data_IF_714929812189
#
_entry.id   IF_714929812189
#
_cell.length_a   1.000
_cell.length_b   1.000
_cell.length_c   1.000
_cell.angle_alpha   90.00
_cell.angle_beta   90.00
_cell.angle_gamma   90.00
#
_symmetry.space_group_name_H-M   'P 1'
#
loop_
_entity.id
_entity.type
_entity.pdbx_description
1 polymer ?
#
# COMPACT_ATOMS: atom_id res chain seq x y z
N UNK A 1 -14.41 67.43 15.58
CA UNK A 1 -14.71 65.84 15.69
C UNK A 1 -13.07 65.05 15.23
N UNK A 2 -13.36 64.61 16.57
CA UNK A 2 -11.95 63.79 16.70
C UNK A 2 -11.88 62.24 16.70
N UNK A 3 -11.40 61.75 15.51
CA UNK A 3 -11.20 60.20 15.07
C UNK A 3 -11.02 59.70 16.79
N UNK A 4 -11.42 58.52 17.03
CA UNK A 4 -10.92 57.16 18.03
C UNK A 4 -10.53 56.23 16.66
N UNK A 5 -9.46 55.76 17.44
CA UNK A 5 -8.48 54.88 17.18
C UNK A 5 -9.07 53.63 17.83
N UNK A 6 -9.29 52.70 17.71
CA UNK A 6 -9.84 51.29 18.69
C UNK A 6 -8.71 50.71 18.09
N UNK A 7 -7.92 50.49 19.02
CA UNK A 7 -6.19 49.42 18.98
C UNK A 7 -6.77 47.81 19.14
N UNK A 8 -7.19 46.83 18.20
CA UNK A 8 -7.09 45.67 18.71
C UNK A 8 -6.35 44.98 19.16
N UNK A 9 -6.52 44.64 20.80
CA UNK A 9 -5.20 43.63 21.19
C UNK A 9 -5.66 42.47 20.46
N UNK A 10 -4.29 41.83 19.94
CA UNK A 10 -3.93 40.90 19.58
C UNK A 10 -4.02 39.43 21.20
N UNK A 11 -5.10 38.75 21.12
CA UNK A 11 -5.06 37.81 22.06
C UNK A 11 -3.64 36.72 21.95
N UNK A 12 -2.61 36.63 22.04
CA UNK A 12 -1.63 35.89 21.86
C UNK A 12 -2.22 34.65 23.31
N UNK A 13 -3.05 33.62 22.04
CA UNK A 13 -3.23 32.23 23.09
C UNK A 13 -1.46 30.94 23.39
N UNK A 14 -0.90 31.38 23.98
CA UNK A 14 0.19 30.89 24.64
C UNK A 14 -0.59 28.87 24.69
N UNK A 15 -0.34 28.53 24.03
CA UNK A 15 -0.93 27.20 24.59
C UNK A 15 0.08 26.53 25.05
N UNK A 16 0.25 26.79 26.19
CA UNK A 16 1.08 25.89 27.67
C UNK A 16 0.83 24.36 26.93
N UNK A 17 1.86 23.45 26.61
CA UNK A 17 1.68 22.31 26.61
C UNK A 17 1.50 21.82 27.78
N UNK A 18 0.16 20.85 27.68
CA UNK A 18 -0.07 20.24 28.72
C UNK A 18 0.63 19.27 28.73
N UNK A 19 0.81 18.46 29.62
CA UNK A 19 1.78 17.39 29.45
C UNK A 19 0.92 16.27 28.77
N UNK A 20 0.86 15.43 27.53
CA UNK A 20 0.29 14.56 27.44
C UNK A 20 0.35 13.50 28.29
N UNK A 21 -0.97 13.02 29.19
CA UNK A 21 -1.07 12.37 29.77
C UNK A 21 -0.67 10.54 28.63
N UNK A 22 0.55 10.19 29.49
CA UNK A 22 1.21 8.99 28.47
C UNK A 22 -0.52 8.38 28.48
N UNK A 23 -0.42 7.84 26.82
CA UNK A 23 -1.79 6.70 26.66
C UNK A 23 -1.23 5.62 27.24
N UNK A 24 -2.29 5.38 28.49
CA UNK A 24 -2.40 4.11 29.30
C UNK A 24 -1.47 3.11 28.82
N UNK A 25 -0.46 2.24 29.26
CA UNK A 25 0.27 1.27 28.56
C UNK A 25 -0.81 0.04 28.47
N UNK A 26 -0.71 -0.42 27.47
CA UNK A 26 -1.83 -1.55 27.14
C UNK A 26 -1.77 -2.52 28.05
N UNK A 27 -2.99 -2.77 29.18
CA UNK A 27 -3.18 -3.95 30.45
C UNK A 27 -2.26 -5.13 29.74
N UNK A 28 -1.56 -5.47 30.44
CA UNK A 28 -0.79 -6.84 30.74
C UNK A 28 -1.73 -7.85 29.75
N UNK A 29 -1.04 -8.42 28.94
CA UNK A 29 -2.17 -9.57 28.40
C UNK A 29 -1.91 -10.78 29.13
N UNK A 30 -3.09 -11.86 29.58
CA UNK A 30 -2.85 -12.57 30.08
C UNK A 30 -2.22 -14.19 30.24
N UNK A 31 -1.73 -14.60 31.02
CA UNK A 31 -0.58 -15.72 31.47
C UNK A 31 -0.15 -16.57 30.76
N UNK A 32 -1.83 -16.81 30.52
CA UNK A 32 -2.20 -18.26 29.64
C UNK A 32 -3.48 -17.62 28.96
N UNK A 33 -3.66 -18.31 27.45
CA UNK A 33 -4.66 -18.06 26.67
C UNK A 33 -5.32 -19.65 25.76
N UNK A 34 -6.57 -20.14 26.43
CA UNK A 34 -7.26 -21.36 25.91
C UNK A 34 -7.76 -20.84 24.33
N UNK A 35 -7.02 -22.17 23.51
CA UNK A 35 -7.46 -21.82 22.03
C UNK A 35 -8.83 -22.27 22.09
N UNK A 36 -9.59 -21.99 21.22
CA UNK A 36 -11.03 -22.21 20.75
C UNK A 36 -11.97 -22.40 19.27
N UNK A 37 -10.76 -21.96 18.08
CA UNK A 37 -10.91 -21.62 17.42
C UNK A 37 -10.56 -22.73 16.30
N UNK A 38 -11.31 -23.28 15.84
CA UNK A 38 -11.43 -24.64 14.32
C UNK A 38 -11.28 -25.88 15.16
N UNK A 39 -10.26 -26.32 15.25
CA UNK A 39 -9.78 -27.90 15.98
C UNK A 39 -9.04 -27.76 17.26
N UNK A 40 -8.79 -26.16 16.62
CA UNK A 40 -7.62 -25.89 17.81
C UNK A 40 -8.17 -25.89 19.58
N UNK A 41 -7.69 -26.26 20.72
CA UNK A 41 -8.29 -26.42 21.87
C UNK A 41 -6.84 -26.26 22.72
N UNK A 42 -5.50 -25.89 22.36
CA UNK A 42 -4.22 -25.66 23.25
C UNK A 42 -4.36 -24.86 24.32
N UNK A 43 -4.10 -24.97 25.47
CA UNK A 43 -3.34 -24.06 26.46
C UNK A 43 -2.20 -23.53 26.32
N UNK A 44 -2.36 -22.23 25.72
CA UNK A 44 -1.08 -21.76 25.17
C UNK A 44 -0.36 -20.67 26.10
N UNK A 45 0.99 -20.43 26.84
CA UNK A 45 1.29 -19.99 27.54
C UNK A 45 1.93 -18.33 26.94
N UNK A 46 2.07 -17.47 27.70
CA UNK A 46 2.74 -16.28 27.50
C UNK A 46 4.01 -15.89 27.46
N UNK A 47 4.90 -16.26 26.16
CA UNK A 47 6.43 -16.10 26.66
C UNK A 47 6.90 -14.79 26.29
N UNK A 48 6.38 -13.96 25.61
CA UNK A 48 6.64 -12.53 25.69
C UNK A 48 5.65 -11.34 25.54
N UNK A 49 5.61 -10.12 25.87
CA UNK A 49 5.06 -9.23 25.34
C UNK A 49 5.70 -7.87 25.63
N UNK A 50 5.12 -6.88 24.61
CA UNK A 50 5.67 -5.40 24.93
C UNK A 50 4.39 -4.71 24.25
N UNK A 51 4.42 -3.14 24.50
CA UNK A 51 3.56 -2.17 23.34
C UNK A 51 3.55 -2.87 22.28
N UNK A 52 3.31 -3.71 21.11
CA UNK A 52 3.29 -3.96 20.01
C UNK A 52 2.43 -5.42 20.04
N UNK A 53 2.98 -5.48 20.50
CA UNK A 53 2.98 -7.82 20.63
C UNK A 53 2.38 -8.42 22.03
N UNK A 54 2.47 -9.31 22.00
CA UNK A 54 1.82 -10.58 22.86
C UNK A 54 2.32 -12.00 22.58
N UNK A 55 3.42 -12.91 22.64
CA UNK A 55 3.46 -13.88 22.13
C UNK A 55 3.57 -14.73 23.05
N UNK A 56 2.99 -15.92 22.39
CA UNK A 56 2.17 -17.26 22.96
C UNK A 56 2.66 -18.42 22.46
N UNK A 57 3.40 -19.23 23.20
CA UNK A 57 3.61 -20.60 22.74
C UNK A 57 2.67 -22.03 23.28
N UNK A 58 2.66 -22.71 22.79
CA UNK A 58 2.40 -23.99 23.30
C UNK A 58 3.36 -24.85 23.93
N UNK A 59 3.13 -25.99 24.52
CA UNK A 59 4.62 -26.96 25.23
C UNK A 59 5.38 -27.02 24.49
N UNK A 60 4.80 -27.15 22.92
CA UNK A 60 5.78 -28.06 21.68
C UNK A 60 6.98 -27.45 21.36
N UNK A 61 7.31 -25.89 22.23
CA UNK A 61 8.12 -24.62 21.46
C UNK A 61 9.09 -24.30 22.81
N UNK A 62 10.26 -24.74 22.16
CA UNK A 62 11.56 -24.29 22.86
C UNK A 62 11.35 -22.40 23.29
N UNK A 63 11.17 -21.38 23.92
CA UNK A 63 10.83 -20.26 23.62
C UNK A 63 12.46 -19.54 23.23
N UNK A 64 13.82 -20.79 24.31
CA UNK A 64 15.25 -20.13 23.66
C UNK A 64 15.29 -20.32 22.37
N UNK A 65 14.78 -21.35 21.32
CA UNK A 65 15.25 -21.27 20.00
C UNK A 65 14.21 -20.39 19.20
N UNK A 66 12.92 -20.03 19.29
CA UNK A 66 11.83 -19.21 19.28
C UNK A 66 11.83 -17.56 19.63
N UNK A 67 12.64 -17.45 20.57
CA UNK A 67 13.03 -15.93 21.11
C UNK A 67 13.32 -14.97 19.91
N UNK A 68 13.46 -15.31 18.75
CA UNK A 68 13.74 -14.28 17.74
C UNK A 68 12.57 -13.59 16.99
N UNK A 69 11.45 -14.45 17.20
CA UNK A 69 9.93 -13.84 16.96
C UNK A 69 9.39 -12.69 17.90
N UNK A 70 9.74 -12.40 19.10
CA UNK A 70 9.72 -11.16 19.80
C UNK A 70 9.97 -10.27 19.15
N UNK A 71 11.20 -9.89 18.92
CA UNK A 71 11.65 -8.17 18.49
C UNK A 71 11.04 -8.16 16.80
N UNK A 72 11.55 -9.28 16.18
CA UNK A 72 10.63 -9.55 14.79
C UNK A 72 9.33 -9.39 14.73
N UNK A 73 8.42 -10.12 15.20
CA UNK A 73 7.24 -9.68 14.87
C UNK A 73 6.77 -7.97 15.95
N UNK A 74 7.36 -7.56 16.45
CA UNK A 74 7.49 -6.70 17.23
C UNK A 74 7.29 -5.47 16.06
N UNK A 75 8.92 -5.56 15.59
CA UNK A 75 9.47 -4.57 14.29
C UNK A 75 8.73 -4.55 13.26
N UNK A 76 8.48 -5.37 12.78
CA UNK A 76 6.99 -5.66 11.59
C UNK A 76 5.76 -5.08 11.96
N UNK A 77 5.24 -5.18 12.95
CA UNK A 77 4.04 -4.90 13.21
C UNK A 77 3.31 -3.55 13.44
N UNK A 78 4.63 -3.29 14.05
CA UNK A 78 5.27 -1.55 14.35
C UNK A 78 5.04 -0.69 13.11
N UNK A 79 6.32 -1.48 11.92
CA UNK A 79 6.34 -1.09 10.57
C UNK A 79 4.82 -1.25 10.04
N UNK A 80 4.25 -1.96 9.96
CA UNK A 80 2.80 -2.25 9.53
C UNK A 80 1.96 -1.29 9.65
N UNK A 81 1.38 -1.26 10.99
CA UNK A 81 0.70 0.55 11.60
C UNK A 81 1.61 1.37 11.10
N UNK A 82 2.29 1.63 11.46
CA UNK A 82 2.88 3.31 10.36
C UNK A 82 2.62 3.62 9.24
N UNK A 83 2.80 2.27 7.99
CA UNK A 83 2.98 2.35 6.63
C UNK A 83 1.38 2.24 6.38
N UNK A 84 0.91 0.95 6.91
CA UNK A 84 -0.27 0.38 6.08
C UNK A 84 -1.63 0.97 7.24
N UNK A 85 -1.37 1.41 8.38
CA UNK A 85 -2.65 2.23 8.90
C UNK A 85 -2.71 1.34 10.68
N UNK A 86 -4.06 2.12 11.18
CA UNK A 86 -4.66 1.28 12.44
C UNK A 86 -5.03 -0.04 11.69
N UNK A 87 -5.09 -1.20 12.40
CA UNK A 87 -5.66 -2.52 12.26
C UNK A 87 -6.41 -2.56 13.38
N UNK A 88 -7.18 -1.44 14.29
CA UNK A 88 -8.35 -1.42 15.18
C UNK A 88 -7.71 -2.41 16.61
N UNK A 89 -8.27 -3.18 16.96
CA UNK A 89 -8.19 -3.43 18.55
C UNK A 89 -7.45 -2.88 19.65
N UNK A 90 -6.74 -3.27 20.45
CA UNK A 90 -6.11 -2.36 21.88
C UNK A 90 -4.83 -2.36 20.76
N UNK A 91 -4.28 -2.37 19.70
CA UNK A 91 -2.51 -1.77 19.41
C UNK A 91 -2.02 -3.33 19.12
N UNK A 92 -2.26 -4.28 20.00
CA UNK A 92 -1.25 -5.55 19.69
C UNK A 92 -1.36 -6.54 18.90
N UNK A 93 -0.18 -7.09 18.28
CA UNK A 93 0.01 -7.91 17.60
C UNK A 93 -0.28 -9.67 18.13
N UNK A 94 -0.96 -10.43 18.18
CA UNK A 94 -1.02 -11.54 19.06
C UNK A 94 -0.68 -12.62 18.17
N UNK A 95 1.00 -13.04 18.80
CA UNK A 95 1.29 -13.75 17.97
C UNK A 95 1.15 -15.06 18.72
N UNK A 96 0.82 -16.27 17.81
CA UNK A 96 0.66 -17.60 18.57
C UNK A 96 1.78 -18.64 17.66
N UNK A 97 2.42 -20.00 18.28
CA UNK A 97 3.34 -20.07 17.62
C UNK A 97 3.53 -22.17 17.80
N UNK A 98 2.94 -22.68 16.97
CA UNK A 98 3.17 -24.36 17.39
C UNK A 98 4.16 -24.93 17.03
N UNK A 99 4.56 -26.13 17.03
CA UNK A 99 5.65 -27.34 16.97
C UNK A 99 4.53 -28.02 16.98
N UNK A 100 5.10 -28.92 15.61
CA UNK A 100 4.33 -30.77 15.30
C UNK A 100 3.01 -30.81 15.26
N UNK A 101 2.18 -29.63 15.36
CA UNK A 101 0.87 -30.17 15.48
C UNK A 101 -0.06 -29.38 14.52
N UNK A 102 -0.11 -28.49 14.58
CA UNK A 102 -0.68 -27.95 13.42
C UNK A 102 0.53 -27.15 12.25
N UNK A 103 0.30 -27.08 11.64
CA UNK A 103 1.10 -26.42 10.08
C UNK A 103 0.58 -25.61 9.35
N UNK A 104 1.11 -24.55 8.68
CA UNK A 104 0.79 -23.40 7.91
C UNK A 104 0.57 -21.93 8.60
N UNK A 105 -0.56 -21.31 8.50
CA UNK A 105 -0.99 -20.17 8.89
C UNK A 105 -2.07 -20.17 8.98
N UNK A 106 -3.08 -19.02 10.27
CA UNK A 106 -3.83 -18.73 10.04
C UNK A 106 -4.11 -17.17 10.70
N UNK A 107 -4.64 -16.24 10.42
CA UNK A 107 -5.08 -14.82 10.54
C UNK A 107 -6.53 -15.13 11.83
N UNK A 108 -6.14 -13.87 12.93
CA UNK A 108 -7.65 -13.89 13.67
C UNK A 108 -7.53 -11.86 13.47
N UNK A 109 -8.69 -11.78 13.39
CA UNK A 109 -9.24 -10.07 13.71
C UNK A 109 -9.73 -9.67 14.41
N UNK A 110 -9.34 -8.24 15.08
CA UNK A 110 -9.94 -7.41 16.24
C UNK A 110 -11.80 -7.62 16.76
N UNK A 111 -12.28 -8.14 15.63
CA UNK A 111 -14.04 -7.77 15.39
C UNK A 111 -14.05 -9.49 15.28
N UNK A 112 -13.24 -10.48 15.83
CA UNK A 112 -13.82 -11.83 15.65
C UNK A 112 -13.67 -12.29 16.87
N UNK A 113 -15.01 -13.03 17.47
CA UNK A 113 -15.28 -13.37 18.20
C UNK A 113 -14.71 -14.65 18.95
N UNK A 114 -13.91 -14.96 18.00
CA UNK A 114 -13.53 -16.94 17.67
C UNK A 114 -12.11 -16.75 18.42
N UNK A 115 -11.69 -15.25 18.01
CA UNK A 115 -10.24 -15.10 18.32
C UNK A 115 -9.97 -13.96 19.67
N UNK A 116 -10.97 -13.61 20.76
CA UNK A 116 -11.32 -13.22 21.39
C UNK A 116 -11.02 -11.46 20.95
N UNK A 117 -11.59 -11.02 20.18
CA UNK A 117 -11.52 -9.88 19.42
C UNK A 117 -10.14 -9.31 19.49
N UNK A 118 -9.28 -9.81 18.92
CA UNK A 118 -7.35 -9.81 19.01
C UNK A 118 -7.32 -10.10 17.48
N UNK A 119 -6.39 -9.17 16.88
CA UNK A 119 -5.28 -9.66 15.75
C UNK A 119 -4.27 -10.04 16.05
N UNK A 120 -4.61 -11.33 15.82
CA UNK A 120 -3.81 -12.72 16.14
C UNK A 120 -3.14 -13.09 14.71
N UNK A 121 -1.71 -13.83 14.49
CA UNK A 121 -1.40 -14.68 13.85
C UNK A 121 -1.16 -16.14 14.55
N UNK A 122 -1.73 -17.20 14.02
CA UNK A 122 -1.12 -18.38 14.30
C UNK A 122 -0.78 -19.03 13.31
N UNK A 123 0.48 -19.16 13.53
CA UNK A 123 1.49 -19.85 13.04
C UNK A 123 2.04 -21.38 13.25
N UNK A 124 2.29 -22.48 12.93
CA UNK A 124 2.67 -23.86 12.92
C UNK A 124 3.37 -24.33 12.10
N UNK A 125 4.45 -25.35 12.52
CA UNK A 125 5.43 -25.45 11.86
C UNK A 125 6.59 -26.82 12.13
N UNK A 126 7.53 -26.86 11.97
CA UNK A 126 8.33 -28.38 12.70
C UNK A 126 9.79 -27.46 12.93
N UNK A 127 9.86 -26.01 12.86
CA UNK A 127 11.42 -25.84 13.44
C UNK A 127 11.45 -24.63 13.45
N UNK A 128 11.20 -23.63 14.20
CA UNK A 128 11.50 -22.35 14.39
C UNK A 128 12.25 -21.89 14.95
N UNK A 129 13.77 -22.55 14.91
CA UNK A 129 15.23 -22.21 15.60
C UNK A 129 15.94 -20.81 14.64
N UNK A 130 15.42 -20.72 13.63
CA UNK A 130 16.07 -19.75 12.80
C UNK A 130 15.01 -18.91 12.21
N UNK A 131 15.39 -17.79 12.43
CA UNK A 131 15.19 -16.04 11.47
C UNK A 131 15.44 -16.15 10.07
N UNK A 132 14.93 -16.72 9.42
CA UNK A 132 15.05 -16.82 7.86
C UNK A 132 14.26 -17.96 7.05
N UNK A 133 13.92 -17.48 5.91
CA UNK A 133 13.50 -18.11 4.82
C UNK A 133 11.73 -18.61 5.27
N UNK A 134 11.61 -20.08 5.30
CA UNK A 134 9.94 -20.10 5.63
C UNK A 134 9.08 -19.72 7.05
N UNK A 135 10.39 -19.86 8.16
CA UNK A 135 9.82 -19.37 9.06
C UNK A 135 9.67 -18.07 8.96
N UNK A 136 10.23 -17.05 8.86
CA UNK A 136 10.61 -15.62 8.55
C UNK A 136 9.07 -15.21 7.54
N UNK A 137 9.00 -16.12 6.49
CA UNK A 137 7.81 -16.00 5.32
C UNK A 137 6.77 -15.76 6.09
N UNK A 138 6.67 -16.99 6.87
CA UNK A 138 5.10 -17.29 7.42
C UNK A 138 4.45 -15.72 8.16
N UNK A 139 5.32 -15.92 9.08
CA UNK A 139 5.23 -14.71 10.32
C UNK A 139 4.89 -13.62 9.40
N UNK A 140 5.86 -12.63 8.23
CA UNK A 140 4.95 -11.88 7.60
C UNK A 140 3.81 -12.00 6.95
N UNK A 141 4.03 -13.19 6.28
CA UNK A 141 2.56 -13.57 5.51
C UNK A 141 1.35 -13.37 5.95
N UNK A 142 1.65 -14.14 7.24
CA UNK A 142 -0.10 -13.93 8.17
C UNK A 142 -0.26 -12.59 8.55
N UNK A 143 0.74 -11.69 9.05
CA UNK A 143 0.36 -9.92 9.04
C UNK A 143 0.14 -9.16 8.21
N UNK A 144 0.03 -9.65 6.80
CA UNK A 144 0.03 -9.47 5.48
C UNK A 144 -1.40 -9.70 5.52
N UNK A 145 -2.43 -10.83 5.70
CA UNK A 145 -3.80 -10.77 5.59
C UNK A 145 -4.40 -9.76 7.10
N UNK A 146 -3.91 -9.55 8.51
CA UNK A 146 -4.50 -8.52 9.09
C UNK A 146 -4.53 -7.05 8.62
N UNK A 147 -3.47 -6.74 7.43
CA UNK A 147 -4.09 -5.70 6.94
C UNK A 147 -4.99 -5.79 5.56
N UNK A 148 -5.39 -6.99 5.34
CA UNK A 148 -5.87 -6.76 4.39
C UNK A 148 -7.40 -7.13 4.85
N UNK A 149 -7.76 -7.83 6.20
CA UNK A 149 -9.44 -7.52 6.84
C UNK A 149 -9.15 -6.88 7.59
N UNK A 150 -8.08 -5.77 8.01
CA UNK A 150 -8.79 -5.24 9.38
C UNK A 150 -8.36 -3.54 8.99
N UNK A 151 -7.70 -3.24 8.01
CA UNK A 151 -7.12 -2.13 7.65
C UNK A 151 -8.12 -0.61 7.53
N UNK A 152 -7.77 0.37 8.18
CA UNK A 152 -8.31 1.39 7.49
C UNK A 152 -9.91 1.43 8.39
N UNK A 153 -10.07 0.79 9.26
CA UNK A 153 -11.47 0.36 10.38
C UNK A 153 -12.52 -0.41 9.15
N UNK A 154 -11.74 -1.10 8.36
CA UNK A 154 -12.74 -1.89 7.38
C UNK A 154 -12.85 -2.98 7.82
N UNK A 155 -13.61 -4.23 7.37
CA UNK A 155 -13.62 -5.24 7.93
C UNK A 155 -14.03 -6.19 6.43
N UNK A 156 -12.95 -7.36 6.35
CA UNK A 156 -13.35 -8.41 5.20
C UNK A 156 -12.44 -7.64 4.04
N UNK A 157 -12.29 -8.91 3.26
CA UNK A 157 -10.97 -8.82 1.77
C UNK A 157 -12.19 -8.71 0.82
N UNK A 158 -12.30 -7.75 0.14
CA UNK A 158 -13.10 -7.78 -0.92
C UNK A 158 -12.32 -7.86 -2.59
N UNK A 159 -10.79 -8.03 -2.53
CA UNK A 159 -10.08 -8.44 -3.29
C UNK A 159 -9.77 -10.05 -3.06
N UNK A 160 -9.67 -10.20 -1.98
CA UNK A 160 -8.98 -12.02 -1.64
C UNK A 160 -9.30 -12.61 -3.52
N UNK A 161 -10.51 -12.45 -3.34
CA UNK A 161 -11.04 -13.96 -4.95
C UNK A 161 -10.51 -13.25 -6.12
N UNK A 162 -9.76 -12.74 -6.31
CA UNK A 162 -8.70 -12.25 -7.26
C UNK A 162 -7.48 -12.54 -7.41
N UNK A 163 -7.20 -12.57 -5.78
CA UNK A 163 -5.51 -12.74 -5.80
C UNK A 163 -5.28 -13.86 -4.60
N UNK A 164 -6.40 -14.71 -3.97
CA UNK A 164 -6.25 -15.10 -3.02
C UNK A 164 -5.55 -15.60 -1.98
N UNK A 165 -5.08 -16.02 -1.93
CA UNK A 165 -3.94 -16.05 -0.06
C UNK A 165 -2.52 -15.10 -0.34
N UNK A 166 -2.08 -15.76 -1.46
CA UNK A 166 -0.63 -14.90 -1.34
C UNK A 166 0.03 -13.82 -1.97
N UNK A 167 -0.96 -13.83 -2.90
CA UNK A 167 -0.23 -12.52 -4.02
C UNK A 167 -0.25 -10.93 -3.54
N UNK A 168 -1.72 -10.52 -2.45
CA UNK A 168 -0.94 -9.63 -1.52
C UNK A 168 -0.30 -9.50 -0.68
N UNK A 169 0.32 -10.98 -0.13
CA UNK A 169 0.73 -11.23 1.20
C UNK A 169 2.58 -10.95 0.30
N UNK A 170 2.95 -11.94 -1.08
CA UNK A 170 3.98 -11.89 -1.54
C UNK A 170 4.50 -10.60 -1.75
N UNK A 171 3.64 -9.31 -1.94
CA UNK A 171 4.26 -7.98 -1.99
C UNK A 171 4.41 -7.36 -0.83
N UNK A 172 3.60 -7.56 0.20
CA UNK A 172 3.78 -6.96 1.51
C UNK A 172 5.26 -7.43 2.15
N UNK A 173 5.47 -8.67 1.86
CA UNK A 173 6.90 -9.70 2.36
C UNK A 173 8.11 -9.14 1.54
N UNK A 174 7.94 -8.87 0.46
CA UNK A 174 8.90 -7.69 0.04
C UNK A 174 9.03 -6.61 0.25
N UNK A 175 8.29 -5.73 0.86
CA UNK A 175 7.89 -4.24 1.24
C UNK A 175 8.28 -4.16 2.70
N UNK A 176 8.16 -5.25 3.95
CA UNK A 176 8.40 -5.03 5.09
C UNK A 176 10.09 -5.57 4.79
N UNK A 177 10.78 -6.88 3.96
CA UNK A 177 12.31 -6.68 4.18
C UNK A 177 13.15 -5.66 3.55
N UNK A 178 12.31 -4.95 3.14
CA UNK A 178 12.97 -3.60 2.53
C UNK A 178 13.31 -2.40 3.40
N UNK A 179 12.38 -2.20 3.99
CA UNK A 179 12.01 -1.36 5.20
C UNK A 179 12.82 -1.72 6.14
N UNK A 180 12.42 -2.71 6.45
CA UNK A 180 13.53 -3.30 7.90
C UNK A 180 15.02 -3.36 7.51
N UNK A 181 15.30 -3.28 6.41
CA UNK A 181 17.00 -3.74 5.52
C UNK A 181 17.45 -5.01 5.83
N UNK A 182 16.26 -5.80 5.97
CA UNK A 182 16.61 -7.70 5.28
C UNK A 182 16.59 -8.03 3.94
N UNK A 183 17.90 -6.83 3.18
CA UNK A 183 18.46 -6.89 1.64
C UNK A 183 17.95 -8.85 1.39
N UNK A 184 19.18 -9.31 2.13
CA UNK A 184 19.32 -10.86 1.81
C UNK A 184 17.53 -11.60 1.62
N UNK A 185 16.81 -11.53 2.31
CA UNK A 185 15.40 -12.18 2.43
C UNK A 185 14.41 -11.70 1.41
N UNK A 186 14.65 -10.06 1.31
CA UNK A 186 14.17 -9.42 0.04
C UNK A 186 14.57 -9.71 -1.31
N UNK A 187 15.66 -10.29 -1.16
CA UNK A 187 16.08 -10.62 -2.56
C UNK A 187 15.82 -12.13 -2.54
N UNK A 188 16.01 -12.94 -1.92
CA UNK A 188 15.22 -14.30 -2.13
C UNK A 188 13.75 -14.33 -2.05
N UNK A 189 13.02 -13.33 -1.90
CA UNK A 189 11.54 -13.53 -2.04
C UNK A 189 11.45 -13.03 -3.29
N UNK A 190 11.83 -11.98 -3.72
CA UNK A 190 11.74 -11.77 -5.11
C UNK A 190 12.28 -12.75 -5.97
N UNK A 191 13.21 -13.04 -6.09
CA UNK A 191 13.40 -14.57 -7.08
C UNK A 191 12.70 -15.37 -7.03
N UNK A 192 12.37 -15.63 -5.67
CA UNK A 192 11.09 -17.09 -5.57
C UNK A 192 9.36 -16.79 -6.57
N UNK A 193 9.33 -15.18 -6.16
CA UNK A 193 8.05 -14.81 -6.58
C UNK A 193 8.04 -14.51 -8.03
N UNK A 194 9.15 -13.98 -8.93
CA UNK A 194 9.29 -13.79 -9.78
C UNK A 194 8.96 -14.69 -10.89
N UNK A 195 9.14 -15.93 -10.36
CA UNK A 195 8.85 -16.94 -11.20
C UNK A 195 8.06 -17.74 -10.96
N UNK A 196 6.75 -17.51 -9.75
CA UNK A 196 5.35 -18.28 -9.62
C UNK A 196 4.54 -17.52 -10.71
N UNK A 197 3.94 -18.89 -11.68
CA UNK A 197 2.90 -18.15 -12.50
C UNK A 197 1.50 -19.02 -12.09
N UNK A 198 0.41 -18.40 -12.45
CA UNK A 198 -0.96 -18.80 -11.70
C UNK A 198 -1.96 -19.25 -13.19
N UNK A 199 -2.92 -19.74 -12.73
CA UNK A 199 -3.85 -20.27 -13.58
C UNK A 199 -5.04 -18.85 -13.78
N UNK A 200 -5.22 -18.08 -12.60
CA UNK A 200 -5.94 -16.92 -12.51
C UNK A 200 -5.36 -15.48 -12.84
N UNK A 201 -6.15 -14.66 -13.50
CA UNK A 201 -7.18 -14.54 -14.18
C UNK A 201 -6.44 -15.06 -15.48
N UNK A 202 -5.41 -15.79 -16.29
CA UNK A 202 -5.87 -16.84 -17.23
C UNK A 202 -4.38 -17.31 -16.90
N UNK A 203 -4.16 -19.06 -17.48
CA UNK A 203 -3.08 -19.68 -17.20
C UNK A 203 -1.55 -18.83 -17.99
N UNK A 204 -0.72 -18.85 -17.02
CA UNK A 204 0.59 -17.89 -17.21
C UNK A 204 0.63 -17.05 -16.46
N UNK A 205 -0.44 -16.37 -15.71
CA UNK A 205 -0.42 -15.19 -14.76
C UNK A 205 1.01 -14.93 -13.96
N UNK A 206 1.69 -13.80 -14.14
CA UNK A 206 2.36 -13.71 -12.98
C UNK A 206 2.03 -12.70 -11.92
N UNK A 207 1.38 -12.76 -11.13
CA UNK A 207 0.98 -11.60 -10.63
C UNK A 207 1.99 -10.75 -9.97
N UNK A 208 3.22 -11.41 -9.29
CA UNK A 208 4.36 -10.87 -8.18
C UNK A 208 5.09 -9.79 -9.56
N UNK A 209 5.49 -10.92 -10.51
CA UNK A 209 6.31 -10.28 -11.61
C UNK A 209 6.11 -8.70 -12.53
N UNK A 210 4.68 -9.30 -12.97
CA UNK A 210 4.02 -8.49 -14.18
C UNK A 210 3.13 -7.47 -13.49
N UNK A 211 2.64 -7.60 -12.57
CA UNK A 211 1.56 -6.72 -11.66
C UNK A 211 2.00 -5.76 -9.84
N UNK A 212 2.25 -6.69 -9.31
CA UNK A 212 2.56 -5.99 -7.98
C UNK A 212 3.95 -5.75 -8.03
N UNK A 213 4.99 -6.20 -8.77
CA UNK A 213 6.49 -5.35 -8.55
C UNK A 213 6.62 -4.18 -9.46
N UNK A 214 5.77 -4.24 -10.16
CA UNK A 214 6.29 -3.07 -11.57
C UNK A 214 4.87 -1.82 -11.00
N UNK A 215 3.86 -2.52 -10.22
CA UNK A 215 2.53 -1.31 -9.47
C UNK A 215 4.03 -0.66 -8.27
N UNK A 216 4.77 -1.40 -7.32
CA UNK A 216 5.36 -1.07 -6.49
C UNK A 216 6.31 -0.18 -6.66
N UNK A 217 7.37 -0.51 -7.74
CA UNK A 217 8.58 0.16 -8.19
C UNK A 217 8.48 1.25 -9.04
N UNK A 218 7.48 1.49 -9.79
CA UNK A 218 7.04 3.13 -10.63
C UNK A 218 6.29 3.62 -10.06
N UNK A 219 5.62 3.13 -8.78
CA UNK A 219 4.38 3.90 -8.78
C UNK A 219 4.06 4.08 -6.95
N UNK A 220 5.45 4.75 -6.82
CA UNK A 220 5.25 5.30 -5.49
C UNK A 220 4.87 4.25 -4.45
N UNK A 221 6.15 3.04 -4.19
CA UNK A 221 5.92 1.67 -3.31
C UNK A 221 4.93 1.43 -2.36
N UNK A 222 4.82 1.52 -1.19
CA UNK A 222 4.45 1.28 -0.29
C UNK A 222 3.28 2.45 -0.04
N UNK A 223 3.47 3.29 -0.24
CA UNK A 223 2.36 4.26 -0.52
C UNK A 223 1.00 3.95 -1.53
N UNK A 224 1.19 3.51 -2.37
CA UNK A 224 0.09 2.57 -3.08
C UNK A 224 -0.87 1.68 -2.96
N UNK A 225 0.34 0.66 -2.78
CA UNK A 225 -0.16 -0.53 -1.65
C UNK A 225 -0.87 0.30 -0.79
N UNK A 226 -0.79 1.00 0.18
CA UNK A 226 -1.38 1.64 1.15
C UNK A 226 -2.86 2.16 1.00
N UNK A 227 -2.61 2.99 -0.21
CA UNK A 227 -3.64 3.99 -0.63
C UNK A 227 -4.82 3.15 -1.47
N UNK A 228 -4.74 1.82 -2.13
CA UNK A 228 -5.66 0.84 -2.40
C UNK A 228 -6.89 0.79 -1.11
N UNK A 229 -6.33 0.31 -0.31
CA UNK A 229 -6.58 0.18 0.98
C UNK A 229 -7.52 0.98 1.87
N UNK A 230 -7.16 2.20 1.91
CA UNK A 230 -7.72 3.35 2.42
C UNK A 230 -8.94 3.87 1.12
N UNK A 231 -8.72 3.54 -0.42
CA UNK A 231 -9.85 4.15 -1.08
C UNK A 231 -10.66 3.00 -1.00
N UNK A 232 -10.42 1.30 -1.00
CA UNK A 232 -11.84 0.62 -0.92
C UNK A 232 -12.31 0.90 0.77
N UNK A 233 -11.50 1.23 1.99
CA UNK A 233 -12.31 1.55 2.88
C UNK A 233 -13.22 2.50 2.68
N UNK A 234 -12.69 3.64 2.31
CA UNK A 234 -13.20 5.38 1.84
C UNK A 234 -14.66 4.97 0.65
N UNK A 235 -14.66 4.21 -0.10
CA UNK A 235 -15.50 4.28 -1.27
C UNK A 235 -16.44 2.95 -1.79
N UNK A 236 -16.00 2.28 -1.72
CA UNK A 236 -16.04 0.50 -1.95
C UNK A 236 -17.14 0.27 -0.14
N UNK A 237 -18.75 -0.12 -1.11
CA UNK A 237 -19.69 -0.94 -0.45
C UNK A 237 -19.67 -1.57 0.97
N UNK A 238 -20.01 -0.86 2.15
CA UNK A 238 -19.80 -1.31 3.06
C UNK A 238 -21.35 -1.49 4.22
N UNK A 239 -21.52 -1.80 4.43
CA UNK A 239 -22.84 -2.34 6.20
C UNK A 239 -22.32 -1.07 7.34
N UNK A 240 -23.39 -0.98 7.95
CA UNK A 240 -23.17 -0.38 9.53
C UNK A 240 -21.91 -0.86 10.28
N UNK A 241 -21.65 -2.41 10.09
CA UNK A 241 -21.10 -2.50 10.92
C UNK A 241 -19.63 -2.50 10.22
N UNK A 242 -19.23 -2.17 9.32
CA UNK A 242 -18.24 -1.57 8.79
C UNK A 242 -17.64 -2.96 7.53
N UNK A 243 -18.36 -4.09 7.18
CA UNK A 243 -17.91 -5.34 6.54
C UNK A 243 -18.56 -4.63 5.18
N UNK A 244 -17.41 -5.51 4.25
CA UNK A 244 -17.29 -5.02 2.97
C UNK A 244 -19.11 -5.40 2.02
N UNK A 245 -19.25 -5.50 1.54
CA UNK A 245 -20.62 -6.12 1.14
C UNK A 245 -20.87 -7.21 0.04
N UNK A 246 -19.68 -6.97 -0.70
CA UNK A 246 -19.84 -7.89 -2.01
C UNK A 246 -17.82 -7.74 -1.97
N UNK A 247 -17.85 -8.72 -2.89
CA UNK A 247 -16.01 -8.62 -3.94
C UNK A 247 -16.12 -7.87 -4.64
N UNK A 248 -14.91 -7.00 -5.27
CA UNK A 248 -14.31 -6.67 -6.25
C UNK A 248 -14.93 -7.94 -7.70
N UNK A 249 -14.78 -7.35 -8.80
CA UNK A 249 -14.54 -7.76 -10.09
C UNK A 249 -13.32 -6.95 -10.48
N UNK A 250 -12.63 -8.22 -11.87
CA UNK A 250 -11.19 -6.93 -12.17
C UNK A 250 -10.98 -5.80 -13.26
N UNK A 251 -12.24 -5.20 -13.41
CA UNK A 251 -12.02 -3.85 -13.48
C UNK A 251 -12.11 -2.94 -12.15
N UNK A 252 -13.15 -3.41 -11.24
CA UNK A 252 -13.15 -2.55 -10.00
C UNK A 252 -11.64 -2.39 -9.72
N UNK A 253 -11.34 -4.03 -9.45
CA UNK A 253 -9.91 -3.78 -8.83
C UNK A 253 -8.99 -2.90 -9.44
N UNK A 254 -8.50 -2.90 -10.60
CA UNK A 254 -7.71 -2.17 -11.41
C UNK A 254 -8.18 -1.10 -11.64
N UNK A 255 -9.80 -0.10 -11.48
CA UNK A 255 -9.83 1.25 -11.29
C UNK A 255 -9.14 1.58 -10.02
N UNK A 256 -9.73 1.32 -8.80
CA UNK A 256 -8.99 0.99 -7.66
C UNK A 256 -7.40 1.28 -7.39
N UNK A 257 -6.72 0.15 -7.86
CA UNK A 257 -5.46 0.41 -7.85
C UNK A 257 -4.84 1.42 -8.74
N UNK A 258 -5.30 1.86 -9.73
CA UNK A 258 -5.52 2.84 -10.42
C UNK A 258 -5.65 4.42 -9.82
N UNK A 259 -6.31 4.39 -9.05
CA UNK A 259 -6.34 5.78 -7.74
C UNK A 259 -5.74 5.83 -7.05
N UNK A 260 -5.56 4.87 -6.61
CA UNK A 260 -3.87 4.43 -5.58
C UNK A 260 -2.73 4.56 -6.27
N UNK A 261 -2.00 4.46 -7.40
CA UNK A 261 -1.48 4.71 -8.32
C UNK A 261 -1.03 6.28 -8.69
N UNK A 262 -2.40 7.10 -9.18
CA UNK A 262 -2.43 8.00 -9.62
C UNK A 262 -2.27 7.90 -10.91
N UNK A 263 -2.08 6.82 -11.12
CA UNK A 263 -2.15 6.39 -12.84
C UNK A 263 -2.93 5.68 -13.50
N UNK A 264 -3.47 5.95 -14.82
CA UNK A 264 -4.34 4.72 -15.54
C UNK A 264 -3.32 3.40 -15.79
N UNK A 265 -3.64 2.27 -14.96
CA UNK A 265 -3.04 1.04 -14.93
C UNK A 265 -3.29 0.22 -15.83
N UNK A 266 -4.38 0.25 -16.72
CA UNK A 266 -5.04 -0.45 -17.12
C UNK A 266 -4.27 -1.59 -18.26
N UNK A 267 -3.09 -0.04 -18.97
CA UNK A 267 -2.18 -1.37 -20.13
C UNK A 267 -1.39 -1.96 -19.16
N UNK A 268 -0.73 -1.82 -17.99
CA UNK A 268 -0.47 -2.73 -17.32
C UNK A 268 -0.87 -4.08 -16.88
N UNK A 269 -2.54 -4.07 -16.64
CA UNK A 269 -3.12 -4.85 -16.30
C UNK A 269 -3.26 -5.87 -17.47
N UNK A 270 -3.35 -5.14 -18.66
CA UNK A 270 -3.71 -5.95 -19.87
C UNK A 270 -2.49 -6.77 -20.23
N UNK A 271 -1.52 -6.44 -20.08
CA UNK A 271 -0.06 -6.67 -19.98
C UNK A 271 0.47 -7.80 -19.11
N UNK A 272 -0.56 -7.86 -17.74
CA UNK A 272 -0.45 -9.02 -17.20
C UNK A 272 -1.69 -9.95 -16.79
N UNK A 273 -2.71 -9.70 -17.56
CA UNK A 273 -3.69 -10.29 -16.52
C UNK A 273 -4.93 -10.57 -18.28
N UNK A 274 -4.19 -10.20 -18.91
CA UNK A 274 -4.47 -10.32 -20.67
C UNK A 274 -5.75 -9.21 -20.01
N UNK A 275 -6.75 -8.61 -21.34
CA UNK A 275 -8.12 -7.87 -21.25
C UNK A 275 -8.98 -8.54 -22.47
N UNK A 276 -10.56 -8.77 -21.92
CA UNK A 276 -10.85 -8.81 -22.58
C UNK A 276 -12.31 -8.04 -22.03
N UNK A 277 -13.31 -8.26 -23.34
CA UNK A 277 -14.39 -7.36 -22.96
C UNK A 277 -15.44 -7.47 -22.22
N UNK A 278 -15.57 -8.04 -21.49
CA UNK A 278 -15.70 -8.16 -19.27
C UNK A 278 -14.84 -7.58 -18.74
N UNK A 279 -13.52 -7.24 -18.70
CA UNK A 279 -12.65 -6.65 -18.02
C UNK A 279 -13.23 -5.23 -18.47
N UNK A 280 -13.27 -4.53 -19.22
CA UNK A 280 -13.64 -3.25 -19.90
C UNK A 280 -14.49 -3.03 -19.74
N UNK A 281 -15.94 -3.82 -19.44
CA UNK A 281 -17.01 -3.37 -19.08
C UNK A 281 -17.13 -2.75 -18.27
N UNK A 282 -16.64 -3.84 -16.55
CA UNK A 282 -16.19 -3.90 -15.29
C UNK A 282 -15.92 -2.51 -15.13
N UNK A 283 -14.19 -2.47 -15.88
CA UNK A 283 -13.48 -0.96 -15.73
C UNK A 283 -14.16 0.28 -15.87
N UNK A 284 -14.92 0.06 -17.25
CA UNK A 284 -15.89 1.36 -17.75
C UNK A 284 -16.91 1.43 -16.26
N UNK A 285 -17.49 0.46 -16.01
CA UNK A 285 -18.19 0.51 -15.12
C UNK A 285 -17.80 0.82 -13.81
N UNK A 286 -16.65 0.77 -13.05
CA UNK A 286 -16.51 0.73 -12.10
C UNK A 286 -16.18 2.74 -12.09
N UNK A 287 -15.67 2.91 -13.10
CA UNK A 287 -15.20 4.30 -13.04
C UNK A 287 -16.46 5.66 -13.04
N UNK A 288 -17.45 4.79 -13.44
CA UNK A 288 -18.95 5.60 -13.34
C UNK A 288 -19.49 5.14 -12.14
N UNK A 289 -19.31 4.17 -11.55
CA UNK A 289 -19.64 3.84 -10.11
C UNK A 289 -18.65 4.66 -8.89
N UNK A 290 -17.65 5.09 -9.02
CA UNK A 290 -16.80 5.35 -8.74
C UNK A 290 -15.77 6.75 -9.12
N UNK A 291 -16.62 7.78 -9.49
CA UNK A 291 -16.16 8.75 -10.06
C UNK A 291 -14.99 9.48 -9.03
N UNK A 292 -15.30 9.64 -8.01
CA UNK A 292 -14.38 10.43 -6.63
C UNK A 292 -12.65 9.99 -6.95
N UNK A 293 -12.43 8.39 -7.36
CA UNK A 293 -11.50 7.94 -7.87
C UNK A 293 -10.92 8.28 -8.95
N UNK A 294 -10.13 8.90 -9.01
CA UNK A 294 -9.41 10.00 -10.44
C UNK A 294 -8.01 9.95 -10.25
N UNK A 295 -7.68 9.48 -11.68
CA UNK A 295 -5.95 9.06 -12.30
C UNK A 295 -5.74 9.80 -13.49
N UNK A 296 -4.53 9.27 -14.10
CA UNK A 296 -4.57 9.37 -15.83
C UNK A 296 -4.76 10.37 -16.19
N UNK A 297 -5.07 11.68 -15.88
CA UNK A 297 -5.24 13.21 -16.23
C UNK A 297 -6.76 12.90 -16.35
N UNK A 298 -7.73 12.37 -15.65
CA UNK A 298 -9.00 12.59 -15.34
C UNK A 298 -9.52 13.48 -14.60
N UNK A 299 -7.88 14.42 -14.06
CA UNK A 299 -7.88 15.85 -13.79
C UNK A 299 -8.46 16.53 -14.80
N UNK A 300 -9.62 17.18 -15.06
CA UNK A 300 -9.65 18.06 -15.61
C UNK A 300 -8.76 19.74 -15.09
N UNK A 301 -7.66 19.87 -15.77
CA UNK A 301 -7.07 21.12 -15.05
C UNK A 301 -7.41 22.15 -16.67
N UNK A 302 -7.98 23.26 -16.34
CA UNK A 302 -7.85 24.38 -17.17
C UNK A 302 -6.79 25.17 -17.06
N UNK A 303 -5.38 25.46 -16.74
CA UNK A 303 -4.13 25.74 -16.57
C UNK A 303 -3.61 24.73 -16.21
N UNK A 304 -2.77 24.17 -17.04
CA UNK A 304 -1.57 23.00 -16.86
C UNK A 304 -1.65 21.98 -18.00
N UNK A 305 -0.60 21.14 -17.41
CA UNK A 305 -0.29 19.64 -18.94
C UNK A 305 -0.64 18.44 -18.05
N UNK A 306 -0.75 17.61 -18.60
CA UNK A 306 -1.04 16.07 -18.35
C UNK A 306 0.42 15.18 -18.68
N UNK A 307 1.27 14.90 -18.30
CA UNK A 307 2.13 14.27 -17.91
C UNK A 307 1.98 12.44 -17.81
N UNK A 308 2.69 11.93 -18.96
CA UNK A 308 2.56 10.50 -18.94
C UNK A 308 4.11 9.99 -19.51
N UNK A 309 4.33 8.33 -18.82
CA UNK A 309 5.42 7.85 -18.94
C UNK A 309 5.43 6.63 -19.97
N UNK A 310 4.38 6.42 -20.98
CA UNK A 310 4.68 5.82 -22.21
C UNK A 310 3.84 7.02 -23.63
N UNK A 311 4.82 6.51 -24.49
CA UNK A 311 4.36 7.08 -25.64
C UNK A 311 2.66 7.24 -26.03
N UNK A 312 2.56 7.90 -26.65
CA UNK A 312 1.09 8.03 -27.18
C UNK A 312 -0.22 8.13 -25.93
N UNK A 313 0.81 8.70 -24.90
CA UNK A 313 -0.09 8.81 -23.81
C UNK A 313 -0.68 7.77 -22.80
N UNK A 314 0.36 6.36 -22.57
CA UNK A 314 0.37 5.70 -21.96
C UNK A 314 1.20 5.67 -20.52
N UNK A 315 1.19 4.80 -20.06
CA UNK A 315 2.18 4.75 -18.61
C UNK A 315 1.64 5.26 -17.46
N UNK A 316 2.43 5.79 -16.69
CA UNK A 316 1.50 6.93 -15.34
C UNK A 316 0.78 8.02 -16.29
N UNK A 317 -0.23 8.88 -15.52
CA UNK A 317 -0.21 9.97 -15.84
C UNK A 317 -0.35 11.12 -14.93
N UNK A 318 0.20 12.27 -14.66
CA UNK A 318 0.35 13.21 -13.92
C UNK A 318 -0.68 14.77 -14.44
N UNK A 319 -1.12 15.06 -14.09
CA UNK A 319 -2.23 16.58 -13.95
C UNK A 319 -1.59 17.27 -13.15
N UNK A 320 -0.57 18.79 -13.52
CA UNK A 320 -0.04 19.19 -12.94
C UNK A 320 -0.23 21.10 -13.57
N UNK A 321 -0.40 21.55 -12.68
CA UNK A 321 -1.19 23.17 -12.99
C UNK A 321 -0.36 23.86 -12.94
N UNK A 322 -0.22 25.22 -13.75
CA UNK A 322 0.85 26.36 -13.37
C UNK A 322 1.55 26.57 -12.42
N UNK A 323 2.92 26.00 -12.68
CA UNK A 323 3.70 26.35 -11.82
C UNK A 323 5.00 25.42 -12.29
N UNK A 324 6.28 25.71 -11.36
CA UNK A 324 7.53 24.83 -11.42
C UNK A 324 7.50 24.33 -10.81
N UNK A 325 7.97 22.67 -11.11
CA UNK A 325 8.07 21.41 -9.90
C UNK A 325 9.73 20.97 -10.63
N UNK A 326 10.48 20.89 -9.45
CA UNK A 326 11.44 20.60 -9.76
C UNK A 326 11.42 18.95 -9.49
N UNK A 327 13.03 18.35 -8.81
CA UNK A 327 12.67 17.06 -9.05
C UNK A 327 11.77 16.08 -7.71
N UNK A 328 12.38 16.52 -6.61
CA UNK A 328 11.50 16.00 -5.44
C UNK A 328 9.55 16.69 -6.14
N UNK A 329 9.40 17.47 -6.05
CA UNK A 329 7.74 17.70 -6.50
C UNK A 329 7.36 16.43 -7.91
N UNK A 330 8.21 16.69 -8.46
CA UNK A 330 8.01 15.61 -9.78
C UNK A 330 7.50 14.63 -9.20
N UNK A 331 8.58 14.25 -8.45
CA UNK A 331 8.35 12.75 -7.91
C UNK A 331 7.22 12.52 -6.39
N UNK A 332 7.08 13.59 -5.65
CA UNK A 332 5.92 13.68 -5.14
C UNK A 332 4.23 14.18 -5.77
N UNK A 333 4.89 14.74 -6.79
CA UNK A 333 3.56 14.23 -8.10
C UNK A 333 3.15 13.28 -8.65
N UNK A 334 4.01 11.95 -8.42
CA UNK A 334 3.69 10.95 -9.28
C UNK A 334 4.64 11.06 -10.58
N UNK A 335 5.77 11.75 -11.07
CA UNK A 335 6.26 11.39 -11.88
C UNK A 335 7.59 11.28 -11.45
N UNK A 336 8.13 9.48 -12.12
CA UNK A 336 9.42 8.99 -11.49
C UNK A 336 10.30 9.37 -12.44
N UNK A 337 11.51 10.09 -12.17
CA UNK A 337 12.99 10.72 -13.04
C UNK A 337 12.98 9.86 -13.79
N UNK A 338 13.15 10.25 -15.49
CA UNK A 338 13.68 10.36 -16.47
C UNK A 338 12.51 8.50 -16.95
N UNK A 339 11.20 9.17 -16.80
CA UNK A 339 10.51 8.04 -17.04
C UNK A 339 9.21 9.11 -18.09
N UNK A 340 9.66 10.43 -18.39
CA UNK A 340 8.64 10.73 -18.95
C UNK A 340 8.63 10.56 -20.56
N UNK A 341 8.03 10.19 -21.15
CA UNK A 341 7.80 10.26 -22.87
C UNK A 341 6.47 10.96 -23.93
N UNK A 342 5.40 11.22 -23.09
CA UNK A 342 4.36 11.83 -24.09
C UNK A 342 4.00 12.92 -22.67
N UNK A 343 3.18 13.86 -23.40
CA UNK A 343 2.68 15.04 -22.91
C UNK A 343 1.22 15.89 -23.23
N UNK A 344 0.21 15.84 -22.94
CA UNK A 344 -1.00 16.73 -23.01
C UNK A 344 -1.10 18.22 -22.69
N UNK A 345 -1.11 19.17 -23.34
CA UNK A 345 -1.14 20.05 -23.12
C UNK A 345 -2.07 21.12 -23.15
N UNK A 346 -3.04 21.58 -22.22
CA UNK A 346 -4.14 22.82 -22.21
C UNK A 346 -3.62 23.62 -23.01
N UNK A 347 -4.63 23.76 -23.98
CA UNK A 347 -4.67 25.30 -24.96
C UNK A 347 -4.40 26.41 -24.22
N UNK A 348 -3.32 27.64 -24.54
CA UNK A 348 -2.96 28.45 -24.13
C UNK A 348 -1.50 28.36 -22.88
N UNK A 349 -0.94 27.31 -22.70
CA UNK A 349 -0.07 26.66 -21.61
C UNK A 349 1.36 26.47 -22.74
N UNK A 350 2.48 26.75 -21.98
CA UNK A 350 3.88 26.59 -22.72
C UNK A 350 4.17 25.07 -21.10
N UNK A 351 4.56 24.23 -22.10
CA UNK A 351 5.37 23.24 -21.12
C UNK A 351 6.74 23.24 -21.47
N UNK A 352 7.73 23.48 -20.36
CA UNK A 352 9.19 23.12 -20.97
C UNK A 352 9.83 21.91 -19.46
N UNK A 353 10.35 21.22 -20.45
CA UNK A 353 10.94 19.68 -19.95
C UNK A 353 12.71 20.31 -19.81
N UNK A 354 13.16 19.83 -18.79
CA UNK A 354 14.14 20.15 -18.42
C UNK A 354 15.13 18.63 -17.89
N UNK A 355 16.21 18.28 -18.59
CA UNK A 355 17.03 17.02 -18.66
C UNK A 355 17.89 16.96 -17.11
N UNK A 356 17.67 18.10 -16.74
CA UNK A 356 18.59 18.06 -15.22
C UNK A 356 17.61 18.68 -13.90
N UNK A 357 17.77 18.57 -13.13
CA UNK A 357 17.05 19.23 -11.32
C UNK A 357 17.54 20.12 -11.56
N UNK A 358 16.95 21.44 -10.72
CA UNK A 358 16.72 23.10 -10.75
C UNK A 358 17.13 24.10 -12.06
N UNK A 359 16.17 22.83 -13.30
CA UNK A 359 16.03 23.86 -14.07
C UNK A 359 17.25 24.11 -15.17
N UNK A 360 18.27 23.12 -15.45
CA UNK A 360 19.34 23.16 -15.87
C UNK A 360 19.38 21.56 -17.24
N UNK A 361 20.45 21.40 -17.94
CA UNK A 361 20.68 20.53 -19.20
C UNK A 361 20.23 21.05 -20.19
N UNK A 362 19.60 19.72 -21.11
CA UNK A 362 18.92 20.05 -22.45
C UNK A 362 17.54 20.43 -21.50
N UNK A 363 17.08 21.46 -22.56
CA UNK A 363 15.25 21.71 -22.77
C UNK A 363 14.65 21.19 -23.57
N UNK A 364 13.34 21.33 -23.42
CA UNK A 364 12.61 21.16 -24.53
C UNK A 364 11.22 21.69 -24.34
N UNK A 365 10.55 22.71 -25.30
CA UNK A 365 9.47 23.41 -25.27
C UNK A 365 8.28 22.64 -25.83
N UNK A 366 7.25 22.62 -25.20
CA UNK A 366 5.87 22.23 -25.82
C UNK A 366 4.61 23.12 -25.28
N UNK A 367 4.02 23.08 -26.62
CA UNK A 367 3.04 23.76 -26.74
C UNK A 367 1.78 23.20 -26.99
N UNK A 368 1.50 22.02 -27.24
CA UNK A 368 0.51 21.52 -27.19
C UNK A 368 0.77 19.72 -27.14
N UNK A 369 -0.60 18.94 -27.57
CA UNK A 369 -0.04 17.70 -27.31
C UNK A 369 0.63 17.04 -28.01
N UNK A 370 1.66 16.29 -27.38
CA UNK A 370 2.50 15.65 -27.64
C UNK A 370 3.26 14.32 -27.55
N UNK A 371 2.55 13.48 -28.92
CA UNK A 371 2.40 11.79 -28.42
C UNK A 371 3.77 11.21 -27.77
N UNK A 372 5.12 11.98 -28.44
CA UNK A 372 6.27 11.07 -28.18
C UNK A 372 7.11 12.39 -27.94
N UNK A 373 8.03 12.86 -26.54
CA UNK A 373 8.45 13.48 -26.93
C UNK A 373 10.31 13.93 -27.30
N UNK A 374 10.23 12.51 -28.19
CA UNK A 374 11.45 12.46 -29.17
C UNK A 374 12.70 11.63 -28.14
N UNK A 375 13.46 10.81 -29.24
CA UNK A 375 14.05 10.34 -29.08
C UNK A 375 15.46 11.34 -28.10
N UNK A 376 15.54 12.11 -28.61
CA UNK A 376 16.50 13.41 -27.63
C UNK A 376 15.55 13.69 -26.51
N UNK A 377 14.80 13.52 -25.93
CA UNK A 377 14.21 13.54 -25.05
C UNK A 377 13.43 12.87 -23.93
N UNK A 378 12.88 11.41 -24.80
CA UNK A 378 12.41 10.87 -23.86
C UNK A 378 13.69 9.73 -22.82
N UNK A 379 12.88 9.75 -21.73
CA UNK A 379 13.04 9.34 -20.30
C UNK A 379 14.37 10.10 -20.12
N UNK A 380 14.36 11.82 -19.82
CA UNK A 380 15.14 12.37 -19.49
C UNK A 380 14.71 13.60 -18.60
N UNK A 381 13.36 13.74 -18.44
CA UNK A 381 13.32 14.65 -18.02
C UNK A 381 13.30 14.70 -16.35
N UNK A 382 13.99 15.82 -15.81
CA UNK A 382 14.48 15.74 -13.93
C UNK A 382 14.08 17.25 -13.16
N UNK A 383 13.31 18.10 -14.43
CA UNK A 383 12.61 19.22 -13.77
C UNK A 383 11.66 19.67 -14.98
N UNK A 384 9.74 20.16 -14.74
CA UNK A 384 9.14 20.97 -15.55
C UNK A 384 8.86 22.32 -14.91
N UNK A 385 8.84 23.48 -16.05
CA UNK A 385 8.41 24.74 -16.10
C UNK A 385 6.80 24.32 -16.16
N UNK A 386 5.75 25.36 -16.26
CA UNK A 386 4.71 24.82 -16.47
C UNK A 386 4.15 26.79 -16.84
N UNK A 387 4.04 27.39 -18.26
CA UNK A 387 3.36 28.63 -18.07
C UNK A 387 2.27 29.02 -18.56
N UNK A 388 1.98 30.27 -18.62
CA UNK A 388 1.02 30.38 -19.43
C UNK A 388 1.71 31.13 -20.96
N UNK A 389 1.22 30.61 -22.45
CA UNK A 389 1.55 31.27 -22.99
C UNK A 389 1.12 33.05 -23.06
N UNK A 390 1.54 34.15 -23.18
CA UNK A 390 0.77 35.89 -23.01
C UNK A 390 0.90 36.16 -24.52
#
# INVERSE_FOLDING_TARGET
MKKSVALLMALVMVFGLLPQIPANAASAPPSTWQEHWFEHKELLKLAYYDDEVAVYFDDDINPNQANWIYSTAADVWKYTKQTYGSMGGDGRLYVVVHNKKYSGGHPGYYYNADHDYRNVIDIGGSDFSSRSGWNLDILVHEIAHIVEFAANGAKGSPAFRLWGDSKWAEIYQYDVYKALGYDSEAQRVYDSFVCKSESFPQAGTYWFKNWYYPVYDNYGKNQTLTRFFQLLAQYFPRNSAGYFTRDLNMGEYVHFMSGAAKADLKSLASGAFGWMNEYENQYQAARRDFPQITYGGDVTISEGAVFYGDANYGGFAVALGVDTYNYNDMLAAGIPNDKLSSVKVTPGIKVTLYEHKDFQGASKVLLADTSYVGDDFNDKTSSIKIERVN
#
